data_IF_321142635186
#
_entry.id   IF_321142635186
#
_cell.length_a   1.000
_cell.length_b   1.000
_cell.length_c   1.000
_cell.angle_alpha   90.00
_cell.angle_beta   90.00
_cell.angle_gamma   90.00
#
_symmetry.space_group_name_H-M   'P 1'
#
loop_
_entity.id
_entity.type
_entity.pdbx_description
1 polymer ?
#
# COMPACT_ATOMS: atom_id res chain seq x y z
N UNK A 1 -2.15 -13.75 -14.01
CA UNK A 1 -2.90 -13.05 -13.26
C UNK A 1 -2.38 -13.72 -11.88
N UNK A 2 -1.58 -13.25 -11.32
CA UNK A 2 -1.11 -14.08 -10.31
C UNK A 2 -1.72 -14.35 -8.58
N UNK A 3 -1.49 -15.63 -8.42
CA UNK A 3 -2.18 -15.93 -6.69
C UNK A 3 -1.51 -15.17 -5.78
N UNK A 4 -2.04 -14.28 -4.81
CA UNK A 4 -1.32 -13.50 -3.95
C UNK A 4 -1.11 -14.44 -2.40
N UNK A 5 0.28 -14.79 -2.07
CA UNK A 5 0.28 -15.41 -1.29
C UNK A 5 0.15 -14.40 0.32
N UNK A 6 -0.55 -16.03 1.49
CA UNK A 6 -0.74 -15.00 2.20
C UNK A 6 0.39 -14.22 2.97
N UNK A 7 2.03 -14.93 2.81
CA UNK A 7 2.94 -14.49 3.20
C UNK A 7 3.17 -13.22 2.92
N UNK A 8 2.81 -12.91 1.58
CA UNK A 8 3.44 -11.87 1.27
C UNK A 8 2.44 -10.53 1.66
N UNK A 9 1.04 -10.98 1.97
CA UNK A 9 0.21 -10.05 2.31
C UNK A 9 0.89 -9.49 3.53
N UNK A 10 1.04 -10.64 4.68
CA UNK A 10 1.37 -10.30 6.04
C UNK A 10 2.54 -9.40 5.85
N UNK A 11 3.09 -9.33 5.04
CA UNK A 11 4.34 -8.88 4.86
C UNK A 11 4.66 -7.28 4.51
N UNK A 12 3.48 -7.00 3.72
CA UNK A 12 2.95 -6.43 3.68
C UNK A 12 2.32 -5.15 4.46
N UNK A 13 1.70 -5.86 5.63
CA UNK A 13 1.21 -5.44 6.80
C UNK A 13 1.85 -4.97 7.74
N UNK A 14 3.05 -6.05 7.73
CA UNK A 14 4.02 -5.16 8.84
C UNK A 14 4.84 -4.02 8.46
N UNK A 15 5.01 -3.81 7.01
CA UNK A 15 5.61 -2.83 6.59
C UNK A 15 4.51 -1.70 6.65
N UNK A 16 3.69 -1.72 6.68
CA UNK A 16 2.70 -0.49 7.35
C UNK A 16 2.07 -0.32 8.55
N UNK A 17 2.67 -1.11 8.99
CA UNK A 17 2.71 -1.34 10.83
C UNK A 17 4.00 -0.35 11.33
N UNK A 18 4.96 -0.98 10.52
CA UNK A 18 6.78 -0.23 10.81
C UNK A 18 6.77 1.22 10.54
N UNK A 19 6.58 1.37 8.80
CA UNK A 19 6.79 2.63 8.34
C UNK A 19 5.73 3.24 8.47
N UNK A 20 4.77 2.94 8.33
CA UNK A 20 3.46 4.25 8.38
C UNK A 20 3.09 4.20 10.02
N UNK A 21 3.04 3.77 10.83
CA UNK A 21 2.56 3.60 12.38
C UNK A 21 0.82 3.07 12.10
N UNK A 22 0.59 2.39 11.24
CA UNK A 22 -1.14 2.20 10.94
C UNK A 22 -1.00 0.82 11.84
N UNK A 23 -2.13 0.43 13.00
CA UNK A 23 -2.63 -0.68 13.35
C UNK A 23 -3.12 -1.47 12.68
N UNK A 24 -2.99 -2.85 13.18
CA UNK A 24 -3.23 -4.10 11.97
C UNK A 24 -4.94 -3.82 11.80
N UNK A 25 -5.43 -3.27 12.91
CA UNK A 25 -7.07 -3.32 12.51
C UNK A 25 -7.53 -2.02 11.54
N UNK A 26 -6.68 -1.20 11.16
CA UNK A 26 -6.93 -0.09 10.33
C UNK A 26 -6.59 -0.42 8.73
N UNK A 27 -5.72 -2.26 8.80
CA UNK A 27 -5.34 -2.09 7.24
C UNK A 27 -6.57 -2.81 6.88
N UNK A 28 -6.94 -2.63 5.55
CA UNK A 28 -7.68 -3.70 5.00
C UNK A 28 -7.02 -4.96 4.46
N UNK A 29 -7.23 -6.17 4.55
CA UNK A 29 -6.56 -7.18 3.84
C UNK A 29 -6.51 -7.08 2.19
N UNK A 30 -8.18 -7.15 1.90
CA UNK A 30 -8.94 -7.21 0.45
C UNK A 30 -7.81 -6.02 -0.43
N UNK A 31 -7.70 -4.82 0.36
CA UNK A 31 -6.85 -3.74 -0.23
C UNK A 31 -5.36 -4.19 -0.79
N UNK A 32 -4.99 -4.57 0.10
CA UNK A 32 -3.25 -4.62 0.12
C UNK A 32 -3.24 -6.21 -0.62
N UNK A 33 -3.90 -7.29 -0.70
CA UNK A 33 -4.53 -8.13 -1.77
C UNK A 33 -4.53 -7.92 -3.43
N UNK A 34 -5.85 -6.82 -2.84
CA UNK A 34 -5.63 -6.35 -4.49
C UNK A 34 -4.46 -5.34 -5.19
N UNK A 35 -3.72 -4.69 -4.08
CA UNK A 35 -2.54 -3.70 -4.71
C UNK A 35 -1.62 -5.15 -5.09
N UNK A 36 -1.36 -5.91 -4.57
CA UNK A 36 0.07 -6.97 -4.62
C UNK A 36 -0.63 -7.28 -6.01
N UNK A 37 -1.87 -7.85 -6.21
CA UNK A 37 -2.33 -8.87 -7.84
C UNK A 37 -1.60 -7.51 -8.96
N UNK A 38 -2.12 -6.20 -8.46
CA UNK A 38 -1.78 -4.92 -9.75
C UNK A 38 -0.57 -4.82 -9.99
N UNK A 39 0.21 -4.25 -8.73
CA UNK A 39 1.40 -3.75 -8.89
C UNK A 39 2.74 -4.44 -8.49
N UNK A 40 2.41 -5.88 -7.54
CA UNK A 40 3.17 -6.60 -6.91
C UNK A 40 4.26 -6.28 -6.10
N UNK A 41 4.97 -7.06 -5.39
CA UNK A 41 5.45 -6.89 -4.13
C UNK A 41 6.49 -5.34 -4.04
N UNK A 42 6.77 -5.57 -5.39
CA UNK A 42 8.21 -4.22 -5.14
C UNK A 42 7.16 -2.76 -5.28
N UNK A 43 5.80 -3.06 -6.22
CA UNK A 43 5.10 -1.15 -6.52
C UNK A 43 4.58 -1.42 -5.02
N UNK A 44 3.88 -1.94 -4.68
CA UNK A 44 3.27 -1.78 -2.69
C UNK A 44 4.41 -1.35 -2.46
N UNK A 45 6.27 -1.81 -2.26
CA UNK A 45 6.71 -1.61 -1.31
C UNK A 45 7.32 -0.15 -1.50
N UNK A 46 7.43 0.32 -3.18
CA UNK A 46 7.80 1.95 -3.28
C UNK A 46 6.59 2.88 -3.09
N UNK A 47 5.38 2.24 -3.09
CA UNK A 47 4.19 2.99 -2.44
C UNK A 47 3.66 3.23 -0.66
N UNK A 48 4.44 1.90 -0.15
CA UNK A 48 4.82 2.55 1.10
C UNK A 48 5.93 3.11 1.18
N UNK A 49 6.66 3.45 0.87
CA UNK A 49 8.24 3.95 1.09
C UNK A 49 7.62 5.31 0.87
N UNK A 50 6.81 5.99 -0.37
CA UNK A 50 6.48 7.21 -0.87
C UNK A 50 5.28 7.44 0.41
N UNK A 51 4.71 6.80 1.20
CA UNK A 51 3.80 7.09 1.86
C UNK A 51 4.55 7.29 3.27
N UNK A 52 5.42 6.48 3.50
CA UNK A 52 5.77 7.00 4.87
C UNK A 52 6.82 8.22 4.74
N UNK A 53 7.42 8.23 3.70
CA UNK A 53 8.22 9.97 3.29
C UNK A 53 6.88 10.92 3.48
N UNK A 54 5.77 10.85 3.31
CA UNK A 54 4.69 12.00 3.24
C UNK A 54 4.38 12.44 4.58
N UNK A 55 4.45 11.20 5.56
CA UNK A 55 3.70 11.05 6.36
C UNK A 55 3.77 11.71 7.73
N UNK A 56 5.54 12.34 7.39
CA UNK A 56 5.96 13.08 8.36
C UNK A 56 4.98 14.53 8.53
N UNK A 57 4.44 15.15 7.42
CA UNK A 57 3.47 15.88 7.32
C UNK A 57 2.01 15.63 7.42
N UNK A 58 1.59 14.95 7.13
CA UNK A 58 0.65 14.39 7.61
C UNK A 58 0.36 14.19 9.77
N UNK A 59 -0.19 15.31 9.79
CA UNK A 59 -0.39 15.71 10.92
C UNK A 59 -1.64 15.16 12.05
N UNK A 60 -2.10 13.61 11.03
CA UNK A 60 -3.61 13.07 11.55
C UNK A 60 -3.27 11.72 11.88
N UNK A 61 -4.38 10.74 12.20
CA UNK A 61 -4.47 9.57 12.64
C UNK A 61 -3.98 8.71 11.23
N UNK A 62 -4.01 7.26 11.83
CA UNK A 62 -3.77 6.27 11.38
C UNK A 62 -4.60 5.92 9.76
N UNK A 63 -6.05 6.35 10.08
CA UNK A 63 -6.77 6.50 9.11
C UNK A 63 -6.33 7.40 7.85
N UNK A 64 -6.17 8.55 8.17
CA UNK A 64 -5.62 9.30 7.20
C UNK A 64 -4.81 8.95 6.69
N UNK A 65 -2.96 7.88 7.38
CA UNK A 65 -1.97 7.94 6.39
C UNK A 65 -2.60 5.88 5.36
N UNK A 66 -3.21 5.54 6.05
CA UNK A 66 -3.99 4.10 5.57
C UNK A 66 -4.63 4.82 4.36
N UNK A 67 -5.50 5.90 4.25
CA UNK A 67 -6.25 6.48 3.26
C UNK A 67 -5.02 6.90 2.22
N UNK A 68 -4.27 7.39 2.59
CA UNK A 68 -2.47 8.26 1.36
C UNK A 68 -2.65 7.16 0.90
N UNK A 69 -1.96 6.02 1.66
CA UNK A 69 -0.68 4.83 0.93
C UNK A 69 -1.87 4.12 0.21
N UNK A 70 -3.00 4.28 0.17
CA UNK A 70 -4.17 3.39 -0.72
C UNK A 70 -3.99 4.24 -2.32
N UNK A 71 -4.23 5.41 -1.73
CA UNK A 71 -4.35 6.77 -2.76
C UNK A 71 -3.05 6.35 -3.52
N UNK A 72 -2.00 6.62 -3.09
CA UNK A 72 -1.08 6.15 -3.90
C UNK A 72 -0.56 4.74 -4.65
N UNK A 73 -1.22 3.50 -4.22
CA UNK A 73 -1.58 2.43 -5.00
C UNK A 73 -2.59 3.06 -6.24
N UNK A 74 -4.04 3.34 -6.15
CA UNK A 74 -4.62 3.35 -6.68
C UNK A 74 -3.92 4.46 -8.29
N UNK A 75 -3.29 5.24 -7.46
CA UNK A 75 -2.65 6.41 -9.15
C UNK A 75 -1.80 5.29 -9.46
N UNK A 76 -0.52 4.51 -8.71
CA UNK A 76 0.37 3.86 -9.54
C UNK A 76 -0.54 3.16 -10.86
N UNK A 77 -1.62 2.16 -9.94
CA UNK A 77 -2.31 1.19 -10.96
C UNK A 77 -3.08 1.91 -12.33
N UNK A 78 -3.38 3.01 -11.95
CA UNK A 78 -4.27 3.88 -13.18
C UNK A 78 -2.86 4.51 -13.89
N UNK A 79 -1.73 4.63 -13.39
CA UNK A 79 -0.85 4.90 -14.39
C UNK A 79 -0.31 3.84 -15.36
N UNK A 80 -0.11 2.59 -14.40
CA UNK A 80 -0.04 1.32 -15.07
C UNK A 80 -0.76 0.89 -16.25
N UNK A 81 -2.32 1.21 -16.32
CA UNK A 81 -2.83 0.98 -16.99
C UNK A 81 -3.24 1.95 -18.13
N UNK A 82 -2.95 3.36 -17.98
CA UNK A 82 -2.63 4.30 -18.56
C UNK A 82 -1.34 4.11 -20.04
N UNK A 83 -0.48 4.10 -19.17
CA UNK A 83 0.90 3.72 -19.90
C UNK A 83 1.14 2.39 -20.22
N UNK A 84 0.16 1.48 -20.54
CA UNK A 84 0.39 0.15 -21.50
C UNK A 84 0.36 0.65 -23.22
N UNK A 85 0.41 1.66 -23.57
CA UNK A 85 0.29 1.51 -24.90
C UNK A 85 1.48 0.90 -25.68
#
# INVERSE_FOLDING_TARGET
>A
QREVEVAAIEAVCGWILDDLGVNRWAIADRSVETFLRRLGVEGVREAVNVASAHSDHLDTGQVARWKYFCGVCWKKIRMLEEGTE
#
